data_IF_713128156815
#
_entry.id   IF_713128156815
#
_cell.length_a   1.000
_cell.length_b   1.000
_cell.length_c   1.000
_cell.angle_alpha   90.00
_cell.angle_beta   90.00
_cell.angle_gamma   90.00
#
_symmetry.space_group_name_H-M   'P 1'
#
loop_
_entity.id
_entity.type
_entity.pdbx_description
1 polymer ?
#
# COMPACT_ATOMS: atom_id res chain seq x y z
N UNK A 1 -2.51 24.23 0.46
CA UNK A 1 -1.95 23.47 1.53
C UNK A 1 -0.69 24.20 1.89
N UNK A 2 -0.22 24.49 3.61
CA UNK A 2 0.79 24.80 3.88
C UNK A 2 1.78 24.25 3.39
N UNK A 3 3.30 24.50 2.68
CA UNK A 3 4.30 23.34 3.38
C UNK A 3 4.15 22.89 5.01
N UNK A 4 4.50 21.60 5.05
CA UNK A 4 5.31 21.50 6.89
C UNK A 4 6.79 22.00 6.96
N UNK A 5 6.53 22.40 8.06
CA UNK A 5 7.87 23.40 8.27
C UNK A 5 9.01 22.18 8.65
N UNK A 6 10.05 22.73 9.10
CA UNK A 6 11.41 21.57 9.00
C UNK A 6 10.85 20.63 10.18
N UNK A 7 11.24 19.28 10.34
CA UNK A 7 10.78 18.24 11.39
C UNK A 7 9.59 18.16 11.52
N UNK A 8 8.33 18.74 10.77
CA UNK A 8 7.34 18.65 10.58
C UNK A 8 6.98 17.51 9.73
N UNK A 9 5.95 16.28 10.68
CA UNK A 9 5.40 15.40 9.34
C UNK A 9 4.16 15.22 8.31
N UNK A 10 4.37 15.05 7.49
CA UNK A 10 3.56 15.31 5.89
C UNK A 10 2.73 13.88 5.95
N UNK A 11 1.41 14.38 6.24
CA UNK A 11 1.04 12.45 6.12
C UNK A 11 0.21 12.73 4.34
N UNK A 12 0.37 11.57 3.63
CA UNK A 12 -0.07 12.42 2.10
C UNK A 12 -1.09 11.19 1.84
N UNK A 13 -1.96 11.14 1.20
CA UNK A 13 -2.73 9.86 0.25
C UNK A 13 -1.47 9.20 -0.80
N UNK A 14 -1.36 8.11 -0.99
CA UNK A 14 -0.80 7.29 -2.08
C UNK A 14 -1.78 7.71 -3.96
N UNK A 15 -0.47 8.11 -4.51
CA UNK A 15 -1.19 8.81 -5.76
C UNK A 15 0.08 7.51 -6.57
N UNK A 16 -0.51 7.45 -8.17
CA UNK A 16 0.56 6.68 -8.57
C UNK A 16 1.67 7.19 -8.57
N UNK A 17 2.10 8.59 -8.91
CA UNK A 17 2.95 9.40 -8.50
C UNK A 17 4.00 9.00 -7.31
N UNK A 18 3.46 8.76 -6.27
CA UNK A 18 4.01 8.47 -5.03
C UNK A 18 4.38 6.70 -4.48
N UNK A 19 4.35 5.91 -5.72
CA UNK A 19 3.90 4.27 -5.69
C UNK A 19 5.66 3.96 -4.99
N UNK A 20 6.66 4.71 -5.60
CA UNK A 20 7.73 4.49 -5.28
C UNK A 20 8.51 4.72 -4.51
N UNK A 21 7.67 5.80 -2.92
CA UNK A 21 8.02 6.32 -2.05
C UNK A 21 7.59 4.91 -0.99
N UNK A 22 6.71 4.31 -1.47
CA UNK A 22 6.53 3.11 -0.89
C UNK A 22 7.42 1.93 -0.82
N UNK A 23 8.61 1.65 -2.22
CA UNK A 23 9.77 1.21 -2.26
C UNK A 23 10.46 1.55 -1.39
N UNK A 24 11.10 3.19 -1.28
CA UNK A 24 11.89 3.68 -0.55
C UNK A 24 11.48 3.38 1.35
N UNK A 25 10.08 3.22 1.59
CA UNK A 25 9.95 2.98 2.65
C UNK A 25 9.98 1.81 3.33
N UNK A 26 9.63 0.92 2.94
CA UNK A 26 9.70 -0.65 2.73
C UNK A 26 11.24 -1.23 2.60
N UNK A 27 12.29 -1.09 1.96
CA UNK A 27 13.52 -0.92 1.80
C UNK A 27 14.36 -1.86 2.83
N UNK A 28 14.66 -2.69 2.97
CA UNK A 28 15.86 -3.35 3.81
C UNK A 28 14.55 -4.23 4.72
N UNK A 29 13.45 -3.80 5.30
CA UNK A 29 12.21 -4.75 6.01
C UNK A 29 11.59 -5.89 4.87
N UNK A 30 10.28 -6.47 6.03
CA UNK A 30 10.20 -7.85 5.00
C UNK A 30 8.85 -7.24 4.43
N UNK A 31 8.62 -5.98 4.20
CA UNK A 31 7.68 -5.17 3.97
C UNK A 31 7.93 -5.07 1.74
N UNK A 32 9.72 -4.85 2.08
CA UNK A 32 9.89 -5.05 0.61
C UNK A 32 9.45 -5.94 -0.30
N UNK A 33 8.89 -6.93 0.17
CA UNK A 33 8.55 -8.35 -1.02
C UNK A 33 6.64 -8.21 -1.36
N UNK A 34 6.07 -7.21 -0.50
CA UNK A 34 4.40 -7.41 -0.96
C UNK A 34 4.07 -6.33 -0.74
N UNK A 35 4.43 -4.80 -0.52
CA UNK A 35 4.13 -3.61 -0.14
C UNK A 35 2.52 -3.28 0.36
N UNK A 36 2.69 -4.18 1.16
CA UNK A 36 0.72 -4.53 1.81
C UNK A 36 0.00 -5.09 0.50
N UNK A 37 0.12 -5.29 -0.76
CA UNK A 37 -0.93 -6.44 -1.47
C UNK A 37 -1.06 -7.36 -1.15
N UNK A 38 -0.16 -8.08 -0.34
CA UNK A 38 -0.93 -9.45 0.20
C UNK A 38 -2.01 -9.88 1.04
N UNK A 39 -2.33 -9.00 1.69
CA UNK A 39 -3.95 -9.14 2.65
C UNK A 39 -4.80 -8.64 1.43
N UNK A 40 -4.55 -7.85 0.49
CA UNK A 40 -5.31 -7.42 -0.75
C UNK A 40 -5.93 -8.66 -1.94
N UNK A 41 -5.12 -9.29 -1.79
CA UNK A 41 -5.61 -10.25 -3.15
C UNK A 41 -5.50 -11.75 -2.52
N UNK A 42 -6.49 -12.72 -3.00
CA UNK A 42 -6.12 -13.88 -2.83
C UNK A 42 -5.24 -14.47 -3.52
N UNK A 43 -4.67 -15.96 -3.37
CA UNK A 43 -3.40 -16.54 -3.62
C UNK A 43 -3.42 -16.67 -5.50
N UNK A 44 -4.61 -16.53 -5.68
CA UNK A 44 -4.98 -16.70 -7.90
C UNK A 44 -4.91 -15.68 -7.81
N UNK A 45 -5.02 -14.42 -7.14
CA UNK A 45 -5.19 -13.03 -7.66
C UNK A 45 -3.71 -12.59 -7.83
N UNK A 46 -2.80 -13.16 -6.90
CA UNK A 46 -1.35 -12.91 -6.93
C UNK A 46 -0.56 -13.57 -7.60
N UNK A 47 -1.14 -14.99 -8.06
CA UNK A 47 -0.14 -15.58 -9.22
C UNK A 47 -0.70 -14.70 -10.73
N UNK A 48 -1.90 -14.66 -10.83
CA UNK A 48 -2.25 -13.97 -12.16
C UNK A 48 -1.44 -12.69 -12.27
N UNK A 49 -1.35 -11.99 -11.42
CA UNK A 49 -0.83 -10.28 -10.99
C UNK A 49 0.61 -10.60 -11.63
N UNK A 50 1.75 -11.91 -11.12
CA UNK A 50 3.06 -11.92 -10.65
C UNK A 50 3.81 -11.04 -9.11
N UNK A 51 2.60 -11.25 -8.73
CA UNK A 51 3.27 -10.92 -7.34
C UNK A 51 3.59 -11.43 -6.62
N UNK A 52 4.48 -12.94 -6.65
CA UNK A 52 4.98 -13.86 -5.97
C UNK A 52 6.09 -14.10 -7.13
N UNK A 53 6.61 -13.19 -8.08
CA UNK A 53 8.19 -13.35 -8.32
C UNK A 53 8.86 -12.67 -8.27
N UNK A 54 10.08 -12.49 -8.99
CA UNK A 54 11.00 -11.52 -8.22
C UNK A 54 10.96 -10.00 -9.16
N UNK A 55 11.41 -9.13 -8.15
CA UNK A 55 11.77 -7.89 -8.93
C UNK A 55 10.70 -7.00 -8.25
N UNK A 56 9.95 -5.94 -8.37
CA UNK A 56 9.09 -4.77 -8.21
C UNK A 56 8.01 -3.98 -9.23
N UNK A 57 7.90 -4.60 -10.64
CA UNK A 57 7.58 -4.09 -11.77
C UNK A 57 6.12 -3.96 -11.33
N UNK A 58 5.81 -6.18 -11.38
CA UNK A 58 4.27 -6.19 -10.78
C UNK A 58 3.96 -6.05 -9.60
N UNK A 59 4.29 -5.40 -8.56
CA UNK A 59 4.08 -4.69 -7.41
C UNK A 59 3.42 -3.05 -7.57
N UNK A 60 4.60 -2.39 -7.96
CA UNK A 60 4.76 -1.26 -8.53
C UNK A 60 3.24 -0.78 -9.79
N UNK A 61 3.10 -1.56 -10.64
CA UNK A 61 1.91 -1.16 -11.33
C UNK A 61 0.44 -2.00 -10.64
N UNK A 62 0.83 -2.92 -9.50
CA UNK A 62 -0.58 -3.00 -8.80
C UNK A 62 -0.78 -1.69 -8.16
N UNK A 63 -0.25 -1.59 -7.16
CA UNK A 63 -0.20 -0.23 -6.28
C UNK A 63 -0.60 0.76 -7.14
N UNK A 64 0.01 0.99 -8.12
CA UNK A 64 -0.41 2.48 -8.89
C UNK A 64 -1.66 2.30 -9.18
N UNK A 65 -2.33 1.16 -9.53
CA UNK A 65 -3.69 0.84 -9.95
C UNK A 65 -4.40 1.32 -8.77
N UNK A 66 -4.45 0.77 -7.79
CA UNK A 66 -4.82 1.01 -6.88
C UNK A 66 -5.14 2.38 -6.16
N UNK A 67 -3.57 3.20 -6.65
CA UNK A 67 -3.50 4.33 -6.23
C UNK A 67 -4.24 5.29 -7.23
N UNK A 68 -5.21 5.13 -8.21
CA UNK A 68 -6.48 5.75 -9.25
C UNK A 68 -6.83 5.53 -8.69
N UNK A 69 -7.71 4.86 -7.59
CA UNK A 69 -9.42 4.62 -7.20
C UNK A 69 -9.86 6.00 -6.83
N UNK A 70 -10.91 6.27 -6.50
CA UNK A 70 -11.81 7.25 -5.57
C UNK A 70 -11.14 7.27 -4.19
N UNK A 71 -10.66 6.19 -3.39
CA UNK A 71 -10.16 6.46 -2.45
C UNK A 71 -9.12 5.36 -2.54
N UNK A 72 -7.96 6.21 -1.45
CA UNK A 72 -6.33 5.71 -1.65
C UNK A 72 -6.38 4.67 -0.93
N UNK A 73 -5.31 3.92 -1.63
CA UNK A 73 -5.40 2.78 -1.12
C UNK A 73 -4.41 2.86 0.22
N UNK A 74 -3.90 3.62 0.42
CA UNK A 74 -2.91 3.83 1.62
C UNK A 74 -2.24 5.62 1.58
N UNK A 75 -1.46 5.72 2.97
CA UNK A 75 -0.51 7.04 3.16
C UNK A 75 0.51 6.74 3.03
N UNK A 76 1.01 7.95 2.43
CA UNK A 76 2.76 7.46 2.92
C UNK A 76 2.96 8.99 3.92
N UNK A 77 4.14 9.09 5.26
CA UNK A 77 4.15 10.07 5.85
C UNK A 77 5.62 10.52 5.49
N UNK A 78 5.81 11.67 5.56
CA UNK A 78 7.19 12.54 5.27
C UNK A 78 7.75 13.32 6.28
N UNK A 79 9.38 13.25 6.13
CA UNK A 79 9.80 14.35 7.38
C UNK A 79 10.86 14.93 6.14
N UNK A 80 10.68 16.48 6.30
CA UNK A 80 12.04 17.24 5.01
C UNK A 80 12.07 16.43 4.02
N UNK A 81 10.56 16.32 3.26
CA UNK A 81 10.58 16.27 1.87
C UNK A 81 10.98 14.28 1.79
N UNK A 82 12.07 13.31 2.77
CA UNK A 82 11.90 12.15 2.50
C UNK A 82 10.72 11.45 2.98
N UNK A 83 10.34 10.33 2.69
CA UNK A 83 9.22 9.19 2.94
C UNK A 83 9.90 8.53 3.60
N UNK A 84 8.96 7.98 5.14
CA UNK A 84 9.46 7.62 6.25
C UNK A 84 8.19 6.62 6.72
N UNK A 85 7.51 6.62 6.35
CA UNK A 85 6.41 5.35 6.84
C UNK A 85 5.78 5.55 5.66
N UNK A 86 4.80 3.98 5.70
CA UNK A 86 3.97 3.89 4.92
C UNK A 86 2.97 2.90 5.53
N UNK A 87 1.40 3.30 5.61
CA UNK A 87 0.16 2.31 5.75
C UNK A 87 -0.62 1.96 4.88
N UNK A 88 -1.21 0.73 4.57
CA UNK A 88 -1.83 0.70 3.64
C UNK A 88 -3.32 0.67 4.69
N UNK A 89 -4.65 1.01 3.76
CA UNK A 89 -5.41 1.06 4.45
C UNK A 89 -6.75 1.18 2.94
N UNK A 90 -8.09 0.92 3.97
CA UNK A 90 -9.23 0.43 3.46
C UNK A 90 -10.32 -0.20 4.02
N UNK A 91 -12.00 0.27 3.44
CA UNK A 91 -12.51 -1.15 3.88
C UNK A 91 -12.27 -2.70 4.02
N UNK A 92 -12.60 -3.53 4.33
CA UNK A 92 -12.46 -4.63 4.63
C UNK A 92 -12.59 -5.44 3.03
N UNK A 93 -13.32 -5.47 2.83
CA UNK A 93 -13.86 -5.96 1.16
C UNK A 93 -12.77 -5.40 0.51
N UNK A 94 -11.74 -4.33 0.76
CA UNK A 94 -10.73 -4.39 -0.31
C UNK A 94 -9.24 -5.02 0.07
N UNK A 95 -9.70 -5.61 0.98
CA UNK A 95 -8.51 -6.62 1.84
C UNK A 95 -9.51 -8.03 1.42
N UNK A 96 -9.37 -9.24 0.68
CA UNK A 96 -9.39 -10.12 0.31
C UNK A 96 -9.54 -11.62 1.45
N UNK A 97 -8.50 -11.19 1.96
CA UNK A 97 -8.12 -12.28 3.36
C UNK A 97 -8.56 -12.06 4.53
N UNK A 98 -8.56 -10.26 4.49
CA UNK A 98 -9.67 -9.78 6.05
C UNK A 98 -10.96 -10.18 5.88
N UNK A 99 -11.96 -9.75 4.84
CA UNK A 99 -13.29 -10.06 4.39
C UNK A 99 -13.48 -11.31 4.79
N UNK A 100 -12.71 -12.28 4.26
CA UNK A 100 -13.57 -13.97 4.69
C UNK A 100 -12.77 -14.10 6.01
N UNK A 101 -11.98 -13.22 6.73
CA UNK A 101 -11.14 -13.80 8.17
C UNK A 101 -12.52 -13.84 8.91
N UNK A 102 -12.63 -15.34 10.08
CA UNK A 102 -13.13 -15.39 11.18
C UNK A 102 -12.87 -14.09 12.68
N UNK A 103 -11.39 -13.89 12.44
CA UNK A 103 -11.25 -13.05 13.41
C UNK A 103 -11.41 -11.83 13.54
N UNK A 104 -11.94 -11.17 12.10
CA UNK A 104 -12.02 -9.74 12.18
C UNK A 104 -13.44 -9.33 12.33
N UNK A 105 -14.30 -10.22 12.22
CA UNK A 105 -15.33 -9.82 12.35
C UNK A 105 -16.28 -9.28 11.13
N UNK A 106 -15.47 -8.93 10.26
CA UNK A 106 -15.88 -7.76 9.33
C UNK A 106 -16.16 -8.42 8.17
N UNK A 107 -17.36 -9.97 8.25
CA UNK A 107 -17.75 -10.10 7.23
C UNK A 107 -18.88 -9.48 6.35
N UNK A 108 -18.28 -8.88 5.43
CA UNK A 108 -19.51 -7.95 4.40
C UNK A 108 -20.72 -8.90 3.64
N UNK A 109 -21.65 -8.86 4.83
CA UNK A 109 -23.21 -10.02 3.92
C UNK A 109 -23.49 -8.86 2.62
#
# INVERSE_FOLDING_TARGET
MANPRPGELAIRPLTAARVDDVKTVTAGTWGATCWDLFPRFTAKQEHERGLTGKGDAPRRAALARLARRRQTPGLVAYRDGEPIGWIALGPCVDFARVDVSRATGSRSR
#
